data_IF_402223418295
#
_entry.id   IF_402223418295
#
_cell.length_a   1.000
_cell.length_b   1.000
_cell.length_c   1.000
_cell.angle_alpha   90.00
_cell.angle_beta   90.00
_cell.angle_gamma   90.00
#
_symmetry.space_group_name_H-M   'P 1'
#
loop_
_entity.id
_entity.type
_entity.pdbx_description
1 polymer ?
#
# COMPACT_ATOMS: atom_id res chain seq x y z
N UNK A 1 32.04 -55.49 8.99
CA UNK A 1 30.51 -55.68 8.06
C UNK A 1 30.14 -54.19 8.41
N UNK A 2 29.61 -53.08 7.86
CA UNK A 2 29.02 -51.77 7.85
C UNK A 2 27.53 -51.97 7.82
N UNK A 3 26.17 -52.04 8.73
CA UNK A 3 25.30 -52.33 8.93
C UNK A 3 25.01 -50.86 8.36
N UNK A 4 23.72 -51.11 7.80
CA UNK A 4 22.84 -50.72 6.73
C UNK A 4 22.35 -48.90 8.12
N UNK A 5 22.04 -48.12 8.12
CA UNK A 5 21.47 -46.88 8.79
C UNK A 5 20.11 -47.29 7.78
N UNK A 6 19.13 -47.30 8.65
CA UNK A 6 17.89 -46.85 8.01
C UNK A 6 17.13 -45.61 8.23
N UNK A 7 17.01 -44.78 7.26
CA UNK A 7 16.45 -43.13 7.73
C UNK A 7 14.91 -43.41 8.00
N UNK A 8 14.61 -43.63 8.66
CA UNK A 8 12.57 -43.22 9.01
C UNK A 8 11.77 -42.27 8.19
N UNK A 9 11.59 -42.53 7.54
CA UNK A 9 10.65 -41.39 6.68
C UNK A 9 9.63 -40.85 7.30
N UNK A 10 9.11 -39.83 8.05
CA UNK A 10 7.67 -39.74 7.90
C UNK A 10 6.86 -39.53 6.98
N UNK A 11 5.91 -39.82 6.69
CA UNK A 11 5.38 -39.90 5.39
C UNK A 11 4.10 -38.65 5.46
N UNK A 12 4.25 -37.66 4.54
CA UNK A 12 3.57 -36.28 4.55
C UNK A 12 2.13 -36.52 5.05
N UNK A 13 1.44 -35.75 5.65
CA UNK A 13 0.22 -35.85 6.10
C UNK A 13 -1.38 -36.23 5.49
N UNK A 14 -1.19 -35.57 4.59
CA UNK A 14 -1.80 -36.04 3.24
C UNK A 14 -1.65 -37.53 2.25
N UNK A 15 -0.40 -38.20 2.37
CA UNK A 15 -0.15 -39.19 1.89
C UNK A 15 -1.30 -40.46 1.68
N UNK A 16 -1.71 -40.58 0.67
CA UNK A 16 -2.83 -41.08 -0.13
C UNK A 16 -2.36 -42.57 -0.23
N UNK A 17 -1.16 -43.17 0.31
CA UNK A 17 -1.00 -44.55 0.76
C UNK A 17 -1.95 -45.44 1.64
N UNK A 18 -1.82 -46.83 1.42
CA UNK A 18 -2.70 -47.70 2.18
C UNK A 18 -2.99 -47.77 3.33
N UNK A 19 -1.41 -47.69 3.72
CA UNK A 19 -0.42 -47.74 5.30
C UNK A 19 -0.55 -46.51 6.27
N UNK A 20 -0.84 -45.38 5.45
CA UNK A 20 -0.89 -44.15 6.10
C UNK A 20 -3.04 -44.12 6.06
N UNK A 21 -3.61 -44.49 5.42
CA UNK A 21 -4.69 -44.59 5.69
C UNK A 21 -5.37 -44.63 6.83
N UNK A 22 -4.79 -46.12 6.56
CA UNK A 22 -4.77 -47.29 7.40
C UNK A 22 -4.28 -46.41 9.22
N UNK A 23 -2.73 -46.29 9.74
CA UNK A 23 -2.76 -45.24 10.39
C UNK A 23 -3.66 -44.07 10.88
N UNK A 24 -3.83 -43.54 9.89
CA UNK A 24 -4.96 -42.22 10.13
C UNK A 24 -6.17 -43.02 10.75
N UNK A 25 -6.98 -43.87 10.63
CA UNK A 25 -7.92 -44.85 10.76
C UNK A 25 -7.95 -45.14 11.89
N UNK A 26 -6.74 -45.75 12.88
CA UNK A 26 -6.29 -46.04 14.21
C UNK A 26 -6.15 -45.51 14.90
N UNK A 27 -5.47 -43.81 15.18
CA UNK A 27 -5.33 -43.15 15.70
C UNK A 27 -6.71 -42.22 16.03
N UNK A 28 -7.44 -42.61 15.67
CA UNK A 28 -9.13 -42.11 15.72
C UNK A 28 -9.61 -42.61 16.73
N UNK A 29 -9.26 -44.04 17.15
CA UNK A 29 -9.60 -44.49 18.79
C UNK A 29 -9.56 -43.91 20.01
N UNK A 30 -10.33 -43.78 20.39
CA UNK A 30 -9.92 -43.07 21.98
C UNK A 30 -8.96 -44.00 22.40
N UNK A 31 -7.52 -43.70 23.69
CA UNK A 31 -6.75 -44.98 24.21
C UNK A 31 -7.45 -45.08 25.47
N UNK A 32 -6.88 -46.29 25.71
CA UNK A 32 -7.51 -47.09 26.70
C UNK A 32 -7.12 -46.64 28.35
N UNK A 33 -7.86 -46.94 28.97
CA UNK A 33 -8.32 -46.13 30.56
C UNK A 33 -7.17 -46.19 31.61
N UNK A 34 -5.64 -46.85 31.15
CA UNK A 34 -4.98 -46.60 32.17
C UNK A 34 -3.64 -45.77 31.83
N UNK A 35 -3.91 -44.34 31.46
CA UNK A 35 -3.44 -43.17 31.72
C UNK A 35 -4.48 -42.20 32.25
N UNK A 36 -4.76 -42.16 33.41
CA UNK A 36 -5.00 -40.52 33.50
C UNK A 36 -6.78 -40.59 33.21
N UNK A 37 -7.48 -41.24 33.22
CA UNK A 37 -8.61 -40.66 32.79
C UNK A 37 -9.95 -40.74 33.76
N UNK A 38 -10.66 -39.62 34.59
CA UNK A 38 -11.55 -40.05 35.50
C UNK A 38 -13.04 -39.86 34.88
N UNK A 39 -13.62 -40.99 35.30
CA UNK A 39 -15.10 -40.91 34.59
C UNK A 39 -16.28 -40.36 35.60
N UNK A 40 -17.29 -38.87 35.54
CA UNK A 40 -18.54 -39.44 36.15
C UNK A 40 -19.79 -38.87 35.46
N UNK A 41 -20.33 -40.30 35.15
CA UNK A 41 -22.03 -39.84 35.17
C UNK A 41 -22.77 -39.20 34.16
N UNK A 42 -23.02 -39.95 33.09
CA UNK A 42 -24.34 -40.43 32.42
C UNK A 42 -25.59 -38.94 32.53
N UNK A 43 -25.89 -39.17 31.40
CA UNK A 43 -27.57 -38.36 31.13
C UNK A 43 -27.90 -37.82 29.48
N UNK A 44 -28.60 -38.62 28.82
CA UNK A 44 -29.17 -39.02 27.81
C UNK A 44 -29.72 -37.30 27.34
N UNK A 45 -29.69 -37.11 26.22
CA UNK A 45 -30.64 -36.31 25.13
C UNK A 45 -31.93 -35.50 25.26
N UNK A 46 -31.73 -34.43 23.78
CA UNK A 46 -32.87 -33.98 23.43
C UNK A 46 -34.06 -33.21 24.05
N UNK A 47 -33.64 -31.75 23.24
CA UNK A 47 -34.95 -31.09 23.01
C UNK A 47 -35.79 -29.98 23.74
N UNK A 48 -36.45 -29.22 22.95
CA UNK A 48 -37.32 -28.30 22.98
C UNK A 48 -37.69 -27.86 23.84
N UNK A 49 -37.60 -26.27 23.83
CA UNK A 49 -38.85 -25.34 23.64
C UNK A 49 -39.03 -23.90 24.72
N UNK A 50 -39.14 -22.86 24.29
CA UNK A 50 -40.16 -21.80 25.25
C UNK A 50 -39.90 -21.54 26.76
N UNK A 51 -40.26 -20.84 27.69
CA UNK A 51 -40.73 -19.06 27.37
C UNK A 51 -40.63 -18.71 28.63
N UNK A 52 -40.38 -17.61 29.01
CA UNK A 52 -40.85 -16.48 29.65
C UNK A 52 -40.30 -16.96 31.00
N UNK A 53 -40.40 -16.32 32.57
CA UNK A 53 -40.18 -14.71 32.33
C UNK A 53 -40.15 -14.60 33.93
N UNK A 54 -39.86 -13.33 34.18
CA UNK A 54 -40.18 -12.75 35.60
C UNK A 54 -39.51 -13.42 37.16
N UNK A 55 -39.63 -12.53 37.99
CA UNK A 55 -39.23 -12.30 39.29
C UNK A 55 -38.07 -11.97 39.92
N UNK A 56 -37.94 -10.71 40.02
CA UNK A 56 -38.23 -9.69 41.35
C UNK A 56 -37.50 -10.34 42.56
N UNK A 57 -36.87 -9.73 43.58
CA UNK A 57 -37.13 -8.98 44.02
C UNK A 57 -35.86 -8.06 45.37
N UNK A 58 -36.31 -6.85 45.17
CA UNK A 58 -35.06 -6.04 47.12
C UNK A 58 -34.29 -6.34 47.22
N UNK A 59 -33.51 -5.58 47.81
CA UNK A 59 -34.21 -4.63 48.64
C UNK A 59 -32.34 -3.30 49.13
N UNK A 60 -33.33 -1.47 49.31
CA UNK A 60 -32.60 -1.24 50.35
C UNK A 60 -31.28 -0.44 49.76
N UNK A 61 -31.35 0.96 49.84
CA UNK A 61 -30.25 2.10 50.45
C UNK A 61 -30.57 3.56 49.72
N UNK A 62 -31.48 4.28 50.25
CA UNK A 62 -31.65 5.81 50.88
C UNK A 62 -30.82 6.40 50.00
N UNK A 63 -31.55 7.68 49.32
CA UNK A 63 -31.61 9.20 49.13
C UNK A 63 -30.40 10.27 49.20
N UNK A 64 -31.28 11.06 48.44
CA UNK A 64 -30.80 12.49 47.76
C UNK A 64 -31.21 12.88 46.31
N UNK A 65 -32.22 14.05 46.14
CA UNK A 65 -32.69 15.04 45.39
C UNK A 65 -32.31 15.61 44.39
N UNK A 66 -32.56 15.99 43.13
CA UNK A 66 -32.99 17.26 42.43
C UNK A 66 -33.04 16.63 40.77
N UNK A 67 -34.10 17.44 40.40
CA UNK A 67 -34.70 17.90 39.48
C UNK A 67 -35.45 17.25 38.57
N UNK A 68 -36.06 17.05 37.93
CA UNK A 68 -37.49 16.28 36.85
C UNK A 68 -37.20 17.16 35.58
N UNK A 69 -37.03 16.13 34.55
CA UNK A 69 -37.46 16.85 33.12
C UNK A 69 -37.54 15.43 31.96
N UNK A 70 -38.15 15.01 31.71
CA UNK A 70 -38.42 14.18 30.32
C UNK A 70 -37.49 13.22 30.07
N UNK A 71 -37.71 11.60 30.41
CA UNK A 71 -37.73 10.84 29.65
C UNK A 71 -38.57 10.59 28.62
N UNK A 72 -38.09 10.45 27.25
CA UNK A 72 -38.92 10.05 25.54
C UNK A 72 -37.80 9.36 25.05
N UNK A 73 -38.40 7.91 25.22
CA UNK A 73 -38.51 6.48 24.69
C UNK A 73 -37.10 6.36 23.68
N UNK A 74 -36.16 5.48 24.18
CA UNK A 74 -35.14 4.93 23.41
C UNK A 74 -36.13 3.88 22.71
N UNK A 75 -35.60 3.98 21.24
CA UNK A 75 -35.84 3.18 20.16
C UNK A 75 -34.93 3.00 19.23
N UNK A 76 -34.18 2.57 18.15
CA UNK A 76 -33.35 1.67 18.06
C UNK A 76 -32.19 2.25 17.45
N UNK A 77 -31.04 1.50 17.47
CA UNK A 77 -29.85 1.26 16.63
C UNK A 77 -30.28 0.87 14.73
N UNK A 78 -30.28 1.62 13.94
CA UNK A 78 -30.02 1.31 12.50
C UNK A 78 -29.23 2.44 11.78
N UNK A 79 -28.11 1.61 10.68
CA UNK A 79 -27.46 2.51 9.75
C UNK A 79 -26.21 3.27 9.83
N UNK A 80 -25.09 2.68 9.09
CA UNK A 80 -23.57 3.64 9.16
C UNK A 80 -24.25 5.18 8.04
N UNK A 81 -24.09 6.14 9.09
CA UNK A 81 -23.95 7.30 7.73
C UNK A 81 -22.31 7.15 7.17
N UNK A 82 -22.77 7.06 6.43
CA UNK A 82 -21.39 7.56 5.03
C UNK A 82 -21.09 9.26 5.88
N UNK A 83 -20.13 9.62 5.64
CA UNK A 83 -19.43 10.67 5.76
C UNK A 83 -20.23 11.33 4.12
N UNK A 84 -20.92 12.54 4.01
CA UNK A 84 -21.83 13.20 3.29
C UNK A 84 -20.59 13.56 2.28
N UNK A 85 -20.78 13.26 1.05
CA UNK A 85 -19.86 13.83 -0.09
C UNK A 85 -20.10 15.39 -0.37
N UNK A 86 -18.83 16.19 -0.22
CA UNK A 86 -18.90 17.71 -0.27
C UNK A 86 -19.24 18.53 -1.39
N UNK A 87 -20.29 19.54 -1.45
CA UNK A 87 -20.67 20.35 -2.20
C UNK A 87 -19.74 21.16 -2.73
N UNK A 88 -19.09 20.78 -3.94
CA UNK A 88 -18.49 20.83 -5.67
C UNK A 88 -19.07 21.55 -6.58
N UNK A 89 -20.21 22.75 -6.66
CA UNK A 89 -20.81 23.07 -7.34
C UNK A 89 -19.64 23.55 -8.39
N UNK A 90 -19.62 23.58 -9.97
CA UNK A 90 -18.56 24.12 -10.42
C UNK A 90 -19.35 24.87 -11.73
N UNK A 91 -18.49 25.96 -12.25
CA UNK A 91 -19.13 26.96 -13.33
C UNK A 91 -18.44 26.50 -14.84
N UNK A 92 -19.40 27.43 -15.61
CA UNK A 92 -18.64 27.05 -17.07
C UNK A 92 -17.32 27.23 -17.41
N UNK A 93 -16.55 27.14 -18.89
CA UNK A 93 -15.77 27.47 -19.45
C UNK A 93 -15.59 29.06 -19.31
N UNK A 94 -14.47 29.33 -19.19
CA UNK A 94 -14.38 31.44 -19.13
C UNK A 94 -12.86 31.62 -19.24
N UNK A 95 -12.60 32.50 -19.64
CA UNK A 95 -11.23 33.43 -19.87
C UNK A 95 -11.06 33.91 -18.20
N UNK A 96 -9.42 33.74 -18.15
CA UNK A 96 -8.96 34.28 -16.86
C UNK A 96 -9.67 35.68 -16.63
N UNK A 97 -10.07 36.24 -15.29
CA UNK A 97 -10.39 37.46 -14.81
C UNK A 97 -9.00 38.38 -14.49
N UNK A 98 -8.63 39.53 -14.64
CA UNK A 98 -7.94 40.28 -13.88
C UNK A 98 -6.34 40.52 -14.41
N UNK A 99 -6.27 40.08 -15.91
CA UNK A 99 -4.54 40.23 -16.46
C UNK A 99 -5.04 40.41 -17.44
N UNK A 100 -5.81 41.48 -17.85
CA UNK A 100 -5.18 42.11 -19.23
C UNK A 100 -6.37 41.36 -20.53
N UNK A 101 -6.77 42.38 -20.75
CA UNK A 101 -7.68 41.63 -22.24
C UNK A 101 -8.95 40.90 -22.06
N UNK A 102 -10.35 41.27 -21.68
CA UNK A 102 -11.60 40.73 -21.55
C UNK A 102 -11.69 40.23 -23.14
N UNK A 103 -10.93 39.44 -23.52
CA UNK A 103 -11.04 39.02 -25.44
C UNK A 103 -12.20 37.54 -24.78
N UNK A 104 -12.50 37.17 -26.31
CA UNK A 104 -12.99 35.96 -26.49
C UNK A 104 -12.29 34.75 -26.39
N UNK A 105 -12.18 33.65 -25.30
CA UNK A 105 -11.34 32.46 -24.75
C UNK A 105 -10.34 32.35 -26.30
N UNK A 106 -8.73 32.53 -26.36
CA UNK A 106 -7.53 32.57 -27.33
C UNK A 106 -8.31 31.01 -27.96
N UNK A 107 -8.69 31.11 -29.01
CA UNK A 107 -8.97 29.67 -29.88
C UNK A 107 -7.20 28.68 -30.25
N UNK A 108 -6.63 29.01 -28.85
CA UNK A 108 -5.10 27.99 -29.28
C UNK A 108 -4.91 27.30 -27.71
N UNK A 109 -5.67 26.16 -28.12
CA UNK A 109 -5.02 25.48 -26.63
C UNK A 109 -3.21 25.44 -26.76
N UNK A 110 -2.40 26.19 -26.48
CA UNK A 110 -1.29 26.24 -26.50
C UNK A 110 -1.11 25.44 -24.90
N UNK A 111 -1.03 23.92 -25.26
CA UNK A 111 -1.08 23.18 -23.96
C UNK A 111 0.63 23.49 -23.21
N UNK A 112 0.29 24.47 -21.74
CA UNK A 112 1.68 25.17 -21.64
C UNK A 112 2.36 24.03 -20.46
N UNK A 113 3.32 24.35 -21.09
CA UNK A 113 4.83 23.22 -20.24
C UNK A 113 5.13 23.65 -18.98
N UNK A 114 4.66 22.24 -18.22
CA UNK A 114 5.06 23.06 -16.29
C UNK A 114 5.64 21.16 -16.32
N UNK A 115 5.86 21.60 -14.94
CA UNK A 115 6.18 20.26 -14.45
C UNK A 115 5.61 19.93 -13.09
N UNK A 116 5.64 18.62 -12.57
CA UNK A 116 5.33 17.87 -12.01
C UNK A 116 5.07 18.70 -10.09
N UNK A 117 6.51 18.83 -9.78
CA UNK A 117 6.63 19.61 -8.68
C UNK A 117 5.99 21.31 -8.59
N UNK A 118 5.58 21.39 -10.26
CA UNK A 118 4.96 22.73 -9.99
C UNK A 118 3.74 23.27 -10.37
N UNK A 119 2.87 21.89 -11.01
CA UNK A 119 1.60 21.71 -10.62
C UNK A 119 1.32 21.76 -8.81
N UNK A 120 2.09 20.76 -8.13
CA UNK A 120 1.84 20.95 -6.55
C UNK A 120 2.05 22.33 -6.23
N UNK A 121 3.17 22.85 -6.23
CA UNK A 121 3.85 24.04 -5.84
C UNK A 121 2.51 24.88 -5.58
N UNK A 122 1.84 24.91 -7.21
CA UNK A 122 0.86 25.68 -7.62
C UNK A 122 -0.69 25.35 -6.69
N UNK A 123 -1.08 24.26 -6.27
CA UNK A 123 -1.73 23.80 -5.68
C UNK A 123 -2.19 24.11 -4.45
N UNK A 124 -0.31 23.87 -3.49
CA UNK A 124 -0.35 24.33 -2.15
C UNK A 124 -0.21 25.94 -1.93
N UNK A 125 -0.55 27.06 -2.67
CA UNK A 125 -0.42 27.98 -2.66
C UNK A 125 -1.92 28.46 -2.06
N UNK A 126 -2.70 27.52 -3.04
CA UNK A 126 -4.28 28.08 -2.71
C UNK A 126 -4.95 27.11 -1.77
N UNK A 127 -4.00 25.93 -1.09
CA UNK A 127 -4.11 25.37 0.31
C UNK A 127 -3.74 26.21 1.09
N UNK A 128 -2.45 26.96 1.16
CA UNK A 128 -2.25 27.43 2.54
C UNK A 128 -2.36 28.85 2.78
N UNK A 129 -3.15 29.65 1.29
CA UNK A 129 -4.01 31.04 1.21
C UNK A 129 -5.84 30.24 1.43
N UNK A 130 -5.98 28.91 2.33
CA UNK A 130 -7.26 29.15 2.00
C UNK A 130 -8.18 29.80 1.19
N UNK A 131 -8.12 29.63 0.14
CA UNK A 131 -9.03 30.20 -1.03
C UNK A 131 -10.13 29.79 -0.80
N UNK A 132 -11.41 30.64 -0.57
CA UNK A 132 -12.86 30.32 0.00
C UNK A 132 -13.44 29.40 -1.50
N UNK A 133 -14.19 28.70 -1.46
CA UNK A 133 -14.77 28.46 -2.49
C UNK A 133 -16.29 29.30 -2.73
N UNK A 134 -16.12 29.17 -4.11
CA UNK A 134 -17.12 30.64 -4.40
C UNK A 134 -17.38 29.96 -6.49
N UNK A 135 -19.02 30.02 -6.46
CA UNK A 135 -19.10 30.30 -8.36
C UNK A 135 -19.15 31.23 -8.82
N UNK A 136 -19.19 32.55 -7.99
CA UNK A 136 -18.87 33.57 -8.49
C UNK A 136 -17.78 34.57 -8.32
N UNK A 137 -16.94 34.32 -7.96
CA UNK A 137 -15.51 34.93 -7.66
C UNK A 137 -14.38 34.23 -8.36
N UNK A 138 -13.59 35.14 -8.54
CA UNK A 138 -12.35 34.48 -9.10
C UNK A 138 -11.17 34.71 -8.45
N UNK A 139 -10.01 34.39 -7.95
CA UNK A 139 -9.09 34.80 -7.24
C UNK A 139 -8.03 35.45 -7.72
N UNK A 140 -7.54 36.42 -6.78
CA UNK A 140 -6.44 37.37 -7.38
C UNK A 140 -5.18 37.19 -8.89
N UNK A 141 -5.41 35.74 -9.48
CA UNK A 141 -4.60 34.94 -10.19
C UNK A 141 -4.93 34.90 -11.46
N UNK A 142 -6.57 34.82 -10.99
CA UNK A 142 -7.55 34.94 -12.43
C UNK A 142 -8.48 33.66 -12.81
N UNK A 143 -8.29 33.08 -11.86
CA UNK A 143 -8.67 31.47 -11.87
C UNK A 143 -10.10 31.26 -10.85
N UNK A 144 -11.21 30.96 -11.56
CA UNK A 144 -12.18 30.59 -10.82
C UNK A 144 -12.31 29.76 -9.39
N UNK A 145 -13.15 30.52 -8.57
CA UNK A 145 -12.52 29.65 -7.18
C UNK A 145 -13.90 28.37 -6.78
N UNK A 146 -13.48 27.42 -7.68
CA UNK A 146 -14.07 25.86 -7.88
C UNK A 146 -13.29 25.11 -8.16
N UNK A 147 -13.87 23.85 -8.30
CA UNK A 147 -12.79 22.95 -8.62
C UNK A 147 -12.59 22.11 -9.45
N UNK A 148 -12.62 22.70 -10.39
CA UNK A 148 -12.59 22.98 -12.03
C UNK A 148 -11.61 23.94 -12.82
N UNK A 149 -11.64 25.07 -11.71
CA UNK A 149 -10.99 26.30 -11.97
C UNK A 149 -9.64 26.13 -11.21
N UNK A 150 -9.76 25.60 -9.76
CA UNK A 150 -8.68 25.06 -9.51
C UNK A 150 -7.78 24.06 -10.00
N UNK A 151 -7.83 23.15 -10.60
CA UNK A 151 -7.37 22.17 -11.66
C UNK A 151 -6.74 23.17 -12.75
N UNK A 152 -7.59 23.96 -13.10
CA UNK A 152 -6.87 25.29 -14.60
C UNK A 152 -5.99 26.07 -13.76
N UNK A 153 -5.75 26.48 -12.74
CA UNK A 153 -4.72 27.17 -11.89
C UNK A 153 -3.52 26.01 -11.61
N UNK A 154 -3.45 24.90 -11.65
CA UNK A 154 -2.45 24.23 -11.21
C UNK A 154 -1.66 23.60 -11.94
N UNK A 155 -2.36 23.38 -13.11
CA UNK A 155 -1.90 23.08 -14.36
C UNK A 155 -1.74 24.43 -15.39
N UNK A 156 -1.72 25.47 -14.72
CA UNK A 156 -1.69 26.95 -15.27
C UNK A 156 -2.09 27.06 -16.74
N UNK A 157 -3.58 26.58 -16.90
CA UNK A 157 -4.01 26.52 -17.95
C UNK A 157 -4.60 28.20 -18.48
N UNK A 158 -4.91 28.42 -19.76
CA UNK A 158 -4.70 30.02 -20.62
C UNK A 158 -6.10 30.59 -19.97
N UNK A 159 -7.20 29.38 -19.92
CA UNK A 159 -8.68 29.66 -19.63
C UNK A 159 -8.89 28.81 -18.11
N UNK A 160 -10.49 28.85 -17.48
CA UNK A 160 -11.05 28.66 -16.52
C UNK A 160 -11.68 27.48 -17.50
N UNK A 161 -11.13 26.40 -16.78
CA UNK A 161 -12.20 24.81 -17.75
C UNK A 161 -12.95 24.41 -16.52
N UNK A 162 -13.35 23.34 -17.45
CA UNK A 162 -14.71 22.63 -16.27
C UNK A 162 -14.41 20.97 -16.36
N UNK A 163 -14.73 20.62 -15.24
CA UNK A 163 -14.80 19.15 -15.34
C UNK A 163 -14.68 18.07 -16.70
N UNK A 164 -16.27 18.59 -17.63
CA UNK A 164 -16.72 18.35 -19.14
C UNK A 164 -15.57 18.36 -20.45
N UNK A 165 -14.67 19.67 -19.67
CA UNK A 165 -13.35 20.37 -21.02
C UNK A 165 -12.02 19.50 -20.40
N UNK A 166 -11.46 19.99 -19.34
CA UNK A 166 -10.50 19.26 -18.37
C UNK A 166 -9.99 18.11 -19.22
N UNK A 167 -10.97 17.02 -19.79
CA UNK A 167 -10.19 15.89 -20.32
C UNK A 167 -9.16 16.30 -21.93
N UNK A 168 -9.78 17.15 -22.29
CA UNK A 168 -9.08 17.81 -23.76
C UNK A 168 -7.71 17.74 -23.23
N UNK A 169 -7.30 18.57 -21.79
CA UNK A 169 -6.28 18.52 -21.34
C UNK A 169 -5.15 17.91 -21.44
N UNK A 170 -5.52 16.50 -21.46
CA UNK A 170 -5.08 15.43 -20.67
C UNK A 170 -5.25 14.12 -21.14
N UNK A 171 -3.97 12.98 -20.81
CA UNK A 171 -4.34 12.16 -21.34
C UNK A 171 -4.98 10.84 -20.07
N UNK A 172 -6.33 9.69 -20.52
CA UNK A 172 -6.51 8.84 -19.72
C UNK A 172 -5.41 8.35 -19.62
N UNK A 173 -5.30 8.05 -17.76
CA UNK A 173 -4.24 6.76 -17.04
C UNK A 173 -4.96 6.08 -16.32
N UNK A 174 -4.17 4.79 -16.27
CA UNK A 174 -4.69 3.96 -15.11
C UNK A 174 -4.22 4.65 -13.88
N UNK A 175 -5.11 4.15 -12.80
CA UNK A 175 -4.84 4.51 -11.42
C UNK A 175 -3.56 4.04 -10.88
N UNK A 176 -2.91 2.84 -11.31
CA UNK A 176 -2.04 2.98 -10.91
C UNK A 176 -1.11 3.15 -11.31
N UNK A 177 -0.90 4.38 -12.23
CA UNK A 177 -0.09 4.92 -12.91
C UNK A 177 -0.29 6.28 -12.23
N UNK A 178 -1.25 6.33 -11.74
CA UNK A 178 -0.99 7.68 -10.89
C UNK A 178 0.19 8.24 -10.13
N UNK A 179 0.59 9.10 -10.62
CA UNK A 179 1.88 10.55 -10.24
C UNK A 179 1.33 11.88 -9.51
N UNK A 180 2.25 12.65 -9.17
CA UNK A 180 1.49 13.38 -7.89
C UNK A 180 1.72 14.52 -9.20
N UNK A 181 0.62 15.26 -9.26
CA UNK A 181 0.23 16.43 -10.17
C UNK A 181 -0.94 15.72 -11.56
N UNK A 182 -1.14 14.43 -11.07
CA UNK A 182 -2.03 13.60 -12.00
C UNK A 182 -3.98 13.65 -11.12
N UNK A 183 -4.48 14.29 -12.27
CA UNK A 183 -5.98 14.51 -11.54
C UNK A 183 -6.76 13.00 -11.65
N UNK A 184 -7.79 13.06 -10.55
CA UNK A 184 -8.70 12.07 -10.38
C UNK A 184 -10.29 13.12 -10.66
N UNK A 185 -10.72 12.83 -12.00
CA UNK A 185 -11.59 12.96 -12.53
C UNK A 185 -12.94 12.41 -12.85
N UNK A 186 -14.21 13.13 -11.77
CA UNK A 186 -15.33 12.81 -12.49
C UNK A 186 -16.31 13.60 -13.00
N UNK A 187 -17.02 13.59 -14.40
CA UNK A 187 -17.80 14.02 -14.72
C UNK A 187 -19.26 13.15 -14.65
N UNK A 188 -20.21 14.45 -14.67
CA UNK A 188 -21.66 13.79 -14.51
C UNK A 188 -22.19 14.34 -15.15
N UNK A 189 -22.38 13.76 -16.73
CA UNK A 189 -23.61 14.11 -17.55
C UNK A 189 -24.78 14.71 -17.34
N UNK A 190 -25.22 13.87 -16.33
CA UNK A 190 -26.86 14.56 -16.13
C UNK A 190 -27.04 15.40 -14.89
N UNK A 191 -25.81 16.04 -13.96
CA UNK A 191 -26.10 16.81 -13.75
C UNK A 191 -24.14 17.38 -13.63
N UNK A 192 -23.71 17.86 -14.28
CA UNK A 192 -22.40 18.22 -14.43
C UNK A 192 -22.03 19.60 -13.84
N UNK A 193 -23.00 20.32 -13.57
CA UNK A 193 -22.84 21.80 -12.64
C UNK A 193 -22.86 21.30 -11.26
N UNK A 194 -23.32 20.47 -10.35
CA UNK A 194 -23.25 20.43 -8.76
C UNK A 194 -22.73 18.53 -8.76
N UNK A 195 -22.86 17.80 -9.72
CA UNK A 195 -22.69 16.13 -9.49
C UNK A 195 -21.31 16.21 -10.09
N UNK A 196 -20.66 16.74 -10.10
CA UNK A 196 -19.24 16.40 -11.12
C UNK A 196 -18.12 16.90 -9.68
N UNK A 197 -16.99 16.33 -9.79
CA UNK A 197 -15.70 16.86 -9.03
C UNK A 197 -14.44 16.52 -9.97
N UNK A 198 -13.08 17.07 -9.34
CA UNK A 198 -12.07 16.71 -9.96
C UNK A 198 -11.12 17.13 -8.54
N UNK A 199 -10.12 16.01 -8.34
CA UNK A 199 -8.94 16.85 -7.66
C UNK A 199 -7.75 16.23 -8.14
N UNK A 200 -6.39 16.73 -7.43
CA UNK A 200 -5.04 16.49 -8.17
C UNK A 200 -4.73 15.66 -6.78
N UNK A 201 -3.84 14.80 -7.87
CA UNK A 201 -3.61 13.35 -6.84
C UNK A 201 -2.22 13.97 -5.89
N UNK A 202 -1.75 14.46 -4.62
CA UNK A 202 -0.97 14.52 -4.51
C UNK A 202 0.33 13.23 -4.09
N UNK A 203 0.27 11.80 -3.93
CA UNK A 203 0.73 10.98 -3.94
C UNK A 203 -0.06 9.57 -2.50
N UNK A 204 0.32 8.93 -2.71
CA UNK A 204 -0.64 7.81 -1.81
C UNK A 204 0.01 8.05 -1.03
N UNK A 205 -1.06 7.98 0.55
CA UNK A 205 -0.98 8.47 2.24
C UNK A 205 -0.60 7.16 2.73
N UNK A 206 -0.78 5.89 1.88
CA UNK A 206 -1.11 4.70 2.65
C UNK A 206 0.19 3.50 1.57
N UNK A 207 0.69 2.48 2.34
CA UNK A 207 1.61 1.82 1.73
C UNK A 207 0.52 0.51 0.79
N UNK A 208 -0.69 0.88 1.00
CA UNK A 208 -1.80 -0.39 -0.21
C UNK A 208 -2.39 0.29 -0.87
N UNK A 209 -2.28 1.63 -1.04
CA UNK A 209 -2.48 2.58 -2.35
C UNK A 209 -4.22 2.58 -2.12
N UNK A 210 -4.43 3.02 -0.74
CA UNK A 210 -6.12 2.70 -0.39
C UNK A 210 -6.40 4.21 -0.27
N UNK A 211 -5.23 5.03 -0.03
CA UNK A 211 -5.73 6.29 0.53
C UNK A 211 -4.92 7.21 -0.21
N UNK A 212 -5.08 8.58 -0.63
CA UNK A 212 -3.65 8.85 -1.37
C UNK A 212 -4.63 10.55 -1.03
N UNK A 213 -3.29 11.55 -0.74
CA UNK A 213 -3.47 13.18 -0.62
C UNK A 213 -4.17 13.99 -1.43
N UNK A 214 -5.31 14.21 -1.58
CA UNK A 214 -5.99 14.83 -2.82
C UNK A 214 -5.74 17.00 -2.24
N UNK A 215 -5.43 16.99 -3.42
CA UNK A 215 -5.63 18.43 -3.05
C UNK A 215 -6.79 18.91 -3.67
N UNK A 216 -7.97 19.75 -3.52
CA UNK A 216 -9.17 19.97 -3.79
C UNK A 216 -9.79 21.01 -3.49
N UNK A 217 -10.27 22.11 -4.38
CA UNK A 217 -11.22 23.07 -3.77
C UNK A 217 -12.57 22.38 -3.63
N UNK A 218 -13.29 22.34 -2.56
CA UNK A 218 -14.18 22.04 -2.08
C UNK A 218 -14.76 23.06 -0.73
N UNK A 219 -16.19 22.80 -0.58
CA UNK A 219 -16.41 24.02 0.15
C UNK A 219 -16.24 23.61 1.67
N UNK A 220 -16.13 24.32 2.56
CA UNK A 220 -15.99 26.16 2.31
C UNK A 220 -14.71 26.41 1.85
N UNK A 221 -13.67 25.91 1.43
CA UNK A 221 -12.16 26.49 1.11
C UNK A 221 -11.02 25.08 0.28
N UNK A 222 -10.54 25.56 -0.58
CA UNK A 222 -9.26 25.03 -0.77
C UNK A 222 -8.36 24.02 0.30
N UNK A 223 -8.54 22.91 0.31
CA UNK A 223 -7.81 21.73 1.20
C UNK A 223 -7.09 21.02 0.90
N UNK A 224 -5.99 20.41 1.63
CA UNK A 224 -5.28 19.26 1.67
C UNK A 224 -5.34 18.06 2.28
N UNK A 225 -5.93 16.98 2.09
CA UNK A 225 -6.60 15.99 3.18
C UNK A 225 -6.42 14.85 2.31
N UNK A 226 -5.93 13.54 3.59
CA UNK A 226 -5.93 12.43 2.90
C UNK A 226 -7.44 11.72 2.51
N UNK A 227 -7.70 11.20 1.45
CA UNK A 227 -8.99 10.62 0.81
C UNK A 227 -8.79 9.56 0.23
N UNK A 228 -9.96 8.86 0.72
CA UNK A 228 -9.99 7.17 -0.32
C UNK A 228 -9.85 7.26 -1.74
N UNK A 229 -9.15 5.96 -2.09
CA UNK A 229 -9.00 6.32 -3.38
C UNK A 229 -10.39 5.84 -4.32
N UNK A 230 -11.45 5.56 -3.27
CA UNK A 230 -12.71 5.18 -3.81
C UNK A 230 -13.44 6.23 -3.91
N UNK A 231 -13.23 7.72 -3.39
CA UNK A 231 -13.76 8.65 -3.35
C UNK A 231 -15.31 8.77 -2.98
N UNK A 232 -15.06 8.14 -1.30
CA UNK A 232 -16.62 8.05 -0.69
C UNK A 232 -17.43 6.68 -1.21
N UNK A 233 -18.52 7.16 -2.27
CA UNK A 233 -19.68 6.26 -2.63
C UNK A 233 -19.49 6.04 -4.45
N UNK A 234 -18.16 6.95 -5.00
CA UNK A 234 -18.32 6.80 -6.34
C UNK A 234 -16.70 6.16 -7.22
N UNK A 235 -16.85 5.17 -6.79
CA UNK A 235 -15.13 4.90 -6.94
C UNK A 235 -15.00 3.89 -8.11
N UNK A 236 -15.93 3.80 -9.10
CA UNK A 236 -15.82 3.15 -10.48
C UNK A 236 -16.13 4.54 -11.47
N UNK A 237 -16.36 5.99 -10.69
CA UNK A 237 -16.43 6.97 -11.98
C UNK A 237 -15.70 8.31 -11.99
N UNK A 238 -14.36 8.09 -10.89
CA UNK A 238 -13.90 8.65 -11.21
C UNK A 238 -12.69 8.44 -12.12
N UNK A 239 -12.08 8.75 -13.16
CA UNK A 239 -10.96 8.71 -13.90
C UNK A 239 -9.62 9.40 -13.64
N UNK A 240 -8.71 8.98 -13.80
CA UNK A 240 -7.29 9.23 -13.70
C UNK A 240 -7.03 9.72 -15.21
N UNK A 241 -6.35 11.41 -15.15
CA UNK A 241 -5.87 11.65 -16.28
C UNK A 241 -4.52 12.26 -15.64
N UNK A 242 -3.64 12.21 -16.60
CA UNK A 242 -2.38 13.59 -16.54
C UNK A 242 -2.03 14.04 -17.98
N UNK A 243 -1.58 15.62 -17.60
CA UNK A 243 -1.83 17.11 -18.16
C UNK A 243 -0.62 16.51 -19.50
N UNK A 244 -1.09 16.86 -20.78
CA UNK A 244 -0.62 17.02 -21.48
C UNK A 244 1.03 17.22 -21.60
N UNK A 245 0.94 18.62 -20.79
CA UNK A 245 1.61 19.80 -20.74
C UNK A 245 3.12 19.44 -19.56
N UNK A 246 2.86 18.14 -19.20
CA UNK A 246 3.90 17.63 -17.73
C UNK A 246 5.31 17.74 -18.88
N UNK A 247 6.43 18.32 -18.93
CA UNK A 247 8.03 18.44 -18.86
C UNK A 247 8.30 17.31 -18.30
N UNK A 248 9.32 16.61 -19.00
CA UNK A 248 9.60 15.43 -18.79
C UNK A 248 8.59 14.19 -18.22
N UNK A 249 7.39 14.62 -19.16
CA UNK A 249 6.85 13.31 -19.90
C UNK A 249 6.54 13.97 -21.43
N UNK A 250 6.85 12.68 -22.05
CA UNK A 250 7.10 13.10 -23.79
C UNK A 250 5.86 13.29 -23.88
N UNK A 251 5.63 14.37 -24.62
CA UNK A 251 3.99 14.30 -25.46
C UNK A 251 3.79 13.29 -26.34
N UNK A 252 2.60 12.57 -26.65
CA UNK A 252 1.91 12.05 -27.55
C UNK A 252 2.72 11.01 -28.12
N UNK A 253 2.85 9.87 -27.43
CA UNK A 253 3.02 8.40 -27.99
C UNK A 253 1.66 7.46 -27.63
N UNK A 254 0.99 7.20 -28.45
CA UNK A 254 0.46 6.10 -27.53
C UNK A 254 0.62 5.28 -26.66
N UNK A 255 1.30 5.30 -25.48
CA UNK A 255 2.12 4.30 -24.66
C UNK A 255 1.01 3.52 -24.44
N UNK A 256 0.69 2.41 -25.33
CA UNK A 256 0.24 0.83 -25.00
C UNK A 256 1.08 0.97 -23.03
N UNK A 257 0.49 0.74 -22.31
CA UNK A 257 1.84 0.17 -21.09
C UNK A 257 1.72 -1.53 -21.34
N UNK A 258 1.28 -1.93 -22.56
CA UNK A 258 1.96 -2.89 -22.93
C UNK A 258 3.54 -2.96 -23.70
N UNK A 259 3.77 -4.43 -23.09
CA UNK A 259 5.56 -4.39 -23.44
C UNK A 259 5.77 -4.03 -25.27
N UNK A 260 6.24 -3.40 -25.58
CA UNK A 260 6.97 -3.09 -26.52
C UNK A 260 7.23 -4.18 -27.70
N UNK A 261 7.56 -5.67 -27.22
CA UNK A 261 8.06 -6.56 -27.55
C UNK A 261 9.77 -6.58 -26.99
N UNK A 262 10.22 -8.11 -27.09
CA UNK A 262 11.53 -8.40 -27.09
C UNK A 262 12.51 -8.27 -27.54
N UNK A 263 12.55 -7.87 -28.84
CA UNK A 263 13.63 -7.61 -29.86
C UNK A 263 13.80 -6.11 -29.57
N UNK A 264 12.87 -5.23 -28.89
CA UNK A 264 13.49 -4.00 -28.62
C UNK A 264 14.34 -3.54 -27.15
N UNK A 265 15.00 -4.68 -27.05
CA UNK A 265 15.97 -5.23 -26.14
C UNK A 265 16.93 -5.96 -26.36
N UNK A 266 18.07 -5.68 -25.74
CA UNK A 266 19.25 -6.73 -26.11
C UNK A 266 20.37 -5.87 -26.94
N UNK A 267 21.43 -6.93 -27.36
CA UNK A 267 22.39 -5.96 -28.13
C UNK A 267 22.46 -5.79 -28.96
N UNK A 268 22.82 -4.68 -29.75
CA UNK A 268 22.35 -3.69 -30.76
C UNK A 268 21.00 -2.98 -31.05
N UNK A 269 20.13 -3.30 -29.52
CA UNK A 269 18.90 -2.65 -29.83
C UNK A 269 19.40 -0.53 -29.47
N UNK A 270 19.18 0.57 -29.94
CA UNK A 270 19.20 1.86 -30.37
C UNK A 270 17.56 2.12 -30.43
N UNK A 271 16.89 2.48 -29.31
CA UNK A 271 15.59 2.99 -29.55
C UNK A 271 14.89 3.75 -27.92
N UNK A 272 14.24 4.76 -28.21
CA UNK A 272 13.26 5.07 -26.94
C UNK A 272 12.60 4.17 -25.61
N UNK A 273 12.55 2.87 -26.27
CA UNK A 273 12.36 2.21 -25.13
C UNK A 273 13.45 1.50 -24.20
N UNK A 274 14.69 1.53 -24.47
CA UNK A 274 16.09 1.67 -23.72
C UNK A 274 15.89 2.63 -23.56
N UNK A 275 16.08 3.61 -23.26
CA UNK A 275 16.17 5.20 -22.44
C UNK A 275 14.79 5.00 -20.97
N UNK A 276 13.95 4.59 -21.91
CA UNK A 276 12.72 4.50 -20.88
C UNK A 276 12.90 3.83 -19.94
N UNK A 277 13.07 2.00 -20.09
CA UNK A 277 13.47 0.92 -19.53
C UNK A 277 14.51 1.74 -18.47
N UNK A 278 15.54 2.24 -18.57
CA UNK A 278 16.86 2.79 -17.57
C UNK A 278 16.40 3.46 -16.92
N UNK A 279 15.43 4.64 -16.90
CA UNK A 279 15.11 5.73 -16.32
C UNK A 279 13.95 4.65 -15.27
N UNK A 280 13.06 4.28 -15.33
CA UNK A 280 12.32 3.12 -14.80
C UNK A 280 13.06 2.79 -13.55
N UNK A 281 14.55 1.77 -14.36
CA UNK A 281 15.19 1.49 -13.59
C UNK A 281 15.98 1.92 -12.55
N UNK A 282 16.67 3.04 -12.38
CA UNK A 282 17.03 4.60 -12.08
C UNK A 282 16.21 4.54 -10.80
N UNK A 283 14.58 5.08 -11.30
CA UNK A 283 13.83 5.04 -10.23
C UNK A 283 13.60 3.99 -9.11
N UNK A 284 13.72 2.87 -9.53
CA UNK A 284 13.74 1.88 -9.17
C UNK A 284 14.99 1.34 -8.42
N UNK A 285 16.09 2.06 -8.14
CA UNK A 285 17.58 2.26 -7.52
C UNK A 285 18.30 1.34 -8.07
N UNK A 286 18.26 1.37 -9.38
CA UNK A 286 19.37 1.07 -10.39
C UNK A 286 20.32 2.02 -10.96
N UNK A 287 20.29 3.39 -10.38
CA UNK A 287 21.31 4.23 -10.87
C UNK A 287 22.72 4.04 -10.59
N UNK A 288 23.15 3.10 -9.73
CA UNK A 288 24.67 2.75 -9.63
C UNK A 288 25.03 1.72 -11.14
N UNK A 289 24.41 1.50 -11.83
CA UNK A 289 24.47 0.61 -12.94
C UNK A 289 25.28 1.63 -13.75
N UNK A 290 24.45 2.43 -14.21
CA UNK A 290 24.93 3.81 -14.96
C UNK A 290 25.73 4.69 -14.90
N UNK A 291 27.08 4.88 -15.53
CA UNK A 291 28.01 5.55 -15.46
C UNK A 291 27.54 6.98 -15.75
N UNK A 292 26.85 7.27 -16.90
CA UNK A 292 26.57 8.85 -17.75
C UNK A 292 24.83 8.72 -17.36
N UNK A 293 24.32 7.99 -16.96
CA UNK A 293 22.87 7.68 -17.31
C UNK A 293 22.29 6.79 -18.17
N UNK A 294 20.90 6.42 -18.32
CA UNK A 294 20.20 5.55 -18.84
C UNK A 294 20.18 6.50 -20.75
N UNK A 295 20.11 5.79 -21.35
CA UNK A 295 20.61 6.24 -22.89
C UNK A 295 19.30 5.17 -23.82
N UNK A 296 19.56 5.85 -24.96
CA UNK A 296 18.42 5.10 -26.54
C UNK A 296 19.42 3.76 -27.19
N UNK A 297 20.85 3.49 -26.78
CA UNK A 297 21.61 2.25 -26.45
C UNK A 297 21.55 1.10 -25.87
N UNK A 298 21.28 0.52 -25.87
CA UNK A 298 21.44 -1.07 -24.92
C UNK A 298 22.52 -1.20 -24.40
N UNK A 299 23.05 -1.24 -23.53
CA UNK A 299 24.52 -1.25 -22.68
C UNK A 299 23.91 -2.50 -22.18
N UNK A 300 25.42 -2.91 -21.39
CA UNK A 300 25.54 -3.96 -20.32
C UNK A 300 25.04 -3.31 -18.59
N UNK A 301 25.27 -1.74 -19.27
CA UNK A 301 24.05 -1.34 -17.71
C UNK A 301 22.43 -1.53 -17.74
N UNK A 302 21.81 -1.44 -18.60
CA UNK A 302 20.52 -1.92 -18.75
C UNK A 302 20.46 -2.90 -18.42
N UNK A 303 21.40 -4.11 -18.81
CA UNK A 303 21.19 -5.51 -18.22
C UNK A 303 21.41 -5.76 -16.96
N UNK A 304 22.46 -5.79 -16.19
CA UNK A 304 22.90 -5.15 -15.42
C UNK A 304 21.78 -4.78 -13.92
N UNK A 305 20.87 -3.92 -14.56
CA UNK A 305 20.32 -2.67 -13.65
C UNK A 305 18.51 -3.75 -13.93
N UNK A 306 18.43 -4.44 -14.99
CA UNK A 306 17.11 -5.19 -15.16
C UNK A 306 17.68 -6.47 -14.52
N UNK A 307 18.66 -7.36 -14.48
CA UNK A 307 18.49 -8.71 -13.64
C UNK A 307 18.98 -7.95 -12.66
N UNK A 308 19.43 -6.72 -11.73
CA UNK A 308 18.97 -6.78 -10.06
C UNK A 308 17.62 -6.33 -10.24
N UNK A 309 16.85 -6.01 -10.50
CA UNK A 309 15.35 -5.67 -10.29
C UNK A 309 14.81 -7.41 -10.71
N UNK A 310 15.08 -7.97 -11.42
CA UNK A 310 14.42 -8.98 -11.66
C UNK A 310 14.73 -10.28 -10.06
N UNK A 311 16.26 -9.99 -10.25
CA UNK A 311 16.74 -10.45 -8.91
C UNK A 311 16.17 -10.16 -7.44
N UNK A 312 15.00 -8.95 -7.33
CA UNK A 312 14.78 -8.16 -6.35
C UNK A 312 13.76 -8.58 -6.01
N UNK A 313 12.94 -9.20 -7.21
CA UNK A 313 11.26 -9.89 -7.26
C UNK A 313 11.68 -11.64 -6.52
N UNK A 314 12.37 -11.85 -6.50
CA UNK A 314 13.08 -13.44 -6.06
C UNK A 314 13.48 -14.12 -7.23
N UNK A 315 13.23 -13.59 -8.86
CA UNK A 315 13.09 -14.78 -9.85
C UNK A 315 14.70 -14.94 -10.12
N UNK A 316 14.64 -16.18 -10.56
CA UNK A 316 16.39 -17.06 -10.28
C UNK A 316 16.52 -17.80 -11.65
N UNK A 317 17.81 -17.92 -12.38
CA UNK A 317 18.23 -18.48 -13.44
C UNK A 317 17.61 -17.54 -14.81
N UNK A 318 16.89 -18.19 -15.42
CA UNK A 318 16.29 -18.19 -17.24
C UNK A 318 15.18 -16.48 -16.71
N UNK A 319 14.56 -16.83 -15.07
CA UNK A 319 13.58 -15.01 -15.04
C UNK A 319 14.46 -14.32 -14.30
N UNK A 320 16.02 -14.28 -14.49
CA UNK A 320 16.67 -13.06 -14.29
C UNK A 320 17.85 -13.28 -14.99
N UNK A 321 17.36 -13.06 -16.20
CA UNK A 321 18.28 -13.19 -17.27
C UNK A 321 19.00 -11.69 -17.81
N UNK A 322 18.09 -10.71 -17.12
CA UNK A 322 18.18 -9.10 -17.52
C UNK A 322 17.98 -8.82 -18.62
N UNK A 323 16.99 -9.56 -19.07
CA UNK A 323 16.02 -9.20 -20.44
C UNK A 323 14.77 -8.85 -20.11
N UNK A 324 14.17 -7.81 -20.15
CA UNK A 324 12.91 -7.40 -19.90
C UNK A 324 12.01 -8.09 -20.73
N UNK A 325 11.25 -8.95 -19.86
CA UNK A 325 10.11 -9.68 -20.21
C UNK A 325 8.32 -8.46 -20.07
N UNK A 326 7.30 -9.45 -20.86
CA UNK A 326 6.57 -8.71 -19.98
C UNK A 326 5.75 -7.96 -18.89
N UNK A 327 6.28 -9.32 -17.96
CA UNK A 327 6.15 -9.32 -16.70
C UNK A 327 7.07 -8.29 -16.18
N UNK A 328 8.24 -8.17 -16.10
CA UNK A 328 9.52 -7.36 -16.25
C UNK A 328 8.75 -5.52 -16.58
N UNK A 329 8.38 -6.00 -17.47
CA UNK A 329 7.81 -4.18 -17.97
C UNK A 329 6.40 -3.94 -17.53
N UNK A 330 5.73 -4.67 -16.91
CA UNK A 330 4.59 -4.78 -16.42
C UNK A 330 4.67 -4.00 -14.90
N UNK A 331 5.78 -4.79 -14.54
CA UNK A 331 6.04 -4.02 -12.90
C UNK A 331 6.82 -2.79 -12.80
N UNK A 332 8.18 -2.55 -14.29
CA UNK A 332 8.11 -1.19 -14.08
C UNK A 332 7.57 -0.18 -13.85
N UNK A 333 6.28 -0.38 -15.35
CA UNK A 333 5.65 0.26 -15.94
C UNK A 333 4.32 1.12 -14.48
N UNK A 334 4.44 0.21 -13.79
CA UNK A 334 3.35 -0.18 -12.92
C UNK A 334 3.57 0.42 -11.46
N UNK A 335 4.90 0.40 -11.64
CA UNK A 335 5.76 0.98 -10.29
C UNK A 335 5.33 -0.47 -8.94
N UNK A 336 5.12 -1.68 -9.75
CA UNK A 336 5.30 -2.70 -8.87
C UNK A 336 6.19 -3.68 -8.37
N UNK A 337 6.33 -4.33 -7.58
CA UNK A 337 7.50 -5.40 -7.22
C UNK A 337 8.16 -4.58 -6.37
N UNK A 338 9.52 -5.02 -5.98
CA UNK A 338 10.23 -4.80 -4.93
C UNK A 338 11.50 -3.62 -5.71
N UNK A 339 11.89 -2.72 -5.14
CA UNK A 339 13.09 -2.00 -5.80
C UNK A 339 14.27 -2.44 -5.68
N UNK A 340 15.23 -2.31 -6.34
CA UNK A 340 16.99 -3.06 -6.70
C UNK A 340 17.24 -2.89 -5.27
N UNK A 341 17.96 -3.11 -4.34
CA UNK A 341 18.71 -3.34 -3.30
C UNK A 341 19.61 -2.68 -3.42
N UNK A 342 20.31 -1.60 -2.33
CA UNK A 342 21.28 -0.59 -2.54
C UNK A 342 22.69 -1.54 -1.95
N UNK A 343 23.86 -1.30 -2.02
CA UNK A 343 25.25 -2.30 -2.01
C UNK A 343 24.95 -2.21 -0.61
N UNK A 344 25.16 -3.04 0.00
CA UNK A 344 25.45 -3.57 1.58
C UNK A 344 24.39 -4.36 1.97
N UNK A 345 23.15 -3.97 0.80
CA UNK A 345 21.69 -5.28 1.34
C UNK A 345 21.75 -6.58 0.48
N UNK A 346 22.79 -7.18 0.57
CA UNK A 346 23.21 -8.47 -0.05
C UNK A 346 22.71 -8.97 0.81
N UNK A 347 21.68 -8.60 1.49
CA UNK A 347 20.66 -10.13 1.93
C UNK A 347 19.34 -10.23 1.72
N UNK A 348 19.24 -11.82 1.25
CA UNK A 348 17.93 -12.17 0.09
C UNK A 348 16.99 -12.03 0.74
N UNK A 349 16.30 -11.59 -0.34
CA UNK A 349 14.65 -11.26 -0.25
C UNK A 349 14.05 -11.48 0.30
N UNK A 350 13.08 -10.86 1.10
CA UNK A 350 11.90 -11.49 2.38
C UNK A 350 11.27 -12.97 1.68
N UNK A 351 12.16 -13.81 2.14
CA UNK A 351 11.49 -15.13 3.32
C UNK A 351 10.51 -14.52 3.93
N UNK A 352 9.19 -14.64 3.50
CA UNK A 352 7.85 -14.43 4.81
C UNK A 352 8.89 -15.83 5.75
N UNK A 353 9.16 -15.64 6.98
CA UNK A 353 10.11 -15.76 8.42
C UNK A 353 10.24 -17.96 7.74
N UNK A 354 11.39 -18.06 7.02
CA UNK A 354 11.88 -18.90 6.67
C UNK A 354 12.99 -18.83 7.78
N UNK A 355 13.11 -19.77 9.27
CA UNK A 355 13.85 -19.34 10.08
C UNK A 355 15.41 -19.83 9.80
N UNK A 356 16.58 -18.69 9.58
CA UNK A 356 17.32 -19.38 9.11
C UNK A 356 18.58 -20.43 9.45
N UNK A 357 18.22 -20.94 10.65
CA UNK A 357 18.57 -22.24 11.32
C UNK A 357 19.19 -21.91 12.96
N UNK A 358 19.58 -22.80 13.32
CA UNK A 358 19.75 -22.41 15.04
C UNK A 358 21.62 -21.83 14.87
N UNK A 359 22.11 -22.17 13.94
CA UNK A 359 23.91 -22.19 13.44
C UNK A 359 24.06 -20.54 13.62
N UNK A 360 23.20 -19.54 13.56
CA UNK A 360 23.52 -18.25 13.03
C UNK A 360 23.01 -17.46 14.68
N UNK A 361 22.85 -18.03 15.61
CA UNK A 361 22.32 -17.53 16.91
C UNK A 361 23.12 -18.22 17.66
N UNK A 362 24.36 -18.52 18.36
CA UNK A 362 25.44 -19.14 19.27
C UNK A 362 26.31 -17.73 19.45
N UNK A 363 27.00 -18.20 20.66
CA UNK A 363 28.13 -17.49 21.07
C UNK A 363 29.51 -17.63 19.63
N UNK A 364 29.62 -16.19 19.46
CA UNK A 364 30.71 -16.01 18.32
C UNK A 364 30.09 -15.52 17.12
N UNK A 365 29.19 -15.95 16.87
CA UNK A 365 28.69 -15.61 15.61
C UNK A 365 28.32 -13.71 15.31
N UNK A 366 28.73 -13.22 14.00
CA UNK A 366 28.03 -12.08 14.19
C UNK A 366 27.72 -12.21 12.38
N UNK A 367 26.36 -11.66 12.04
CA UNK A 367 25.87 -11.89 10.98
C UNK A 367 24.77 -10.95 10.99
N UNK A 368 23.76 -10.62 9.67
CA UNK A 368 22.78 -10.37 9.57
C UNK A 368 21.36 -10.32 9.99
N UNK A 369 21.22 -11.44 10.47
CA UNK A 369 20.28 -12.34 10.86
C UNK A 369 19.92 -11.85 12.66
N UNK A 370 20.96 -12.10 12.93
CA UNK A 370 21.02 -11.47 15.01
C UNK A 370 20.83 -10.14 14.51
N UNK A 371 21.56 -9.43 13.68
CA UNK A 371 21.03 -7.63 13.86
C UNK A 371 19.30 -7.89 13.25
N UNK A 372 18.92 -8.32 12.59
CA UNK A 372 17.42 -8.24 12.49
C UNK A 372 16.49 -9.23 13.24
N UNK A 373 16.97 -10.16 14.09
CA UNK A 373 16.30 -10.69 15.25
C UNK A 373 16.35 -9.34 16.45
N UNK A 374 17.79 -8.78 16.83
CA UNK A 374 17.41 -7.88 17.91
C UNK A 374 16.75 -6.93 17.76
N UNK A 375 16.77 -6.19 16.50
CA UNK A 375 15.37 -5.07 15.75
C UNK A 375 14.27 -5.78 16.27
N UNK A 376 13.67 -6.45 15.66
CA UNK A 376 12.58 -6.83 15.97
C UNK A 376 12.09 -7.19 17.57
N UNK A 377 12.94 -8.08 18.27
CA UNK A 377 12.64 -7.73 19.35
C UNK A 377 12.40 -6.60 20.30
N UNK A 378 12.99 -5.38 19.60
CA UNK A 378 13.14 -4.20 20.43
C UNK A 378 11.57 -3.78 19.79
N UNK A 379 11.58 -3.60 18.82
CA UNK A 379 10.32 -3.67 18.00
C UNK A 379 8.89 -4.44 18.84
N UNK A 380 9.09 -5.60 19.01
CA UNK A 380 8.23 -5.86 20.19
C UNK A 380 7.97 -5.39 21.72
N UNK A 381 8.76 -4.84 22.17
CA UNK A 381 9.26 -4.36 24.01
C UNK A 381 9.88 -5.25 24.06
N UNK A 382 10.82 -6.32 23.93
CA UNK A 382 11.54 -7.56 24.20
C UNK A 382 13.51 -6.97 24.21
N UNK A 383 12.81 -5.40 23.92
CA UNK A 383 14.52 -4.77 24.26
C UNK A 383 15.85 -4.80 25.42
N UNK A 384 14.52 -5.25 26.54
CA UNK A 384 15.28 -4.68 27.65
C UNK A 384 16.63 -4.77 28.34
N UNK A 385 16.92 -6.06 27.84
CA UNK A 385 18.69 -6.61 27.85
C UNK A 385 20.02 -5.45 26.94
N UNK A 386 19.23 -5.45 26.42
CA UNK A 386 20.30 -3.68 25.10
C UNK A 386 20.76 -2.80 25.74
N UNK A 387 22.07 -2.09 26.22
CA UNK A 387 22.62 -1.18 26.53
C UNK A 387 22.18 -0.54 25.68
N UNK A 388 22.98 -0.78 24.61
CA UNK A 388 23.27 0.59 23.28
C UNK A 388 22.36 -0.14 21.92
N UNK A 389 21.25 -0.84 22.26
CA UNK A 389 20.48 -1.10 20.94
C UNK A 389 21.02 -2.71 20.51
N UNK A 390 20.69 -3.16 19.93
CA UNK A 390 20.97 -4.44 18.82
C UNK A 390 21.83 -4.17 17.66
N UNK A 391 23.24 -4.93 17.68
CA UNK A 391 24.17 -4.91 16.87
C UNK A 391 23.92 -6.63 16.06
N UNK A 392 24.67 -6.52 15.10
CA UNK A 392 25.02 -8.14 14.27
C UNK A 392 25.63 -9.05 15.02
N UNK A 393 26.18 -9.16 16.20
CA UNK A 393 26.65 -9.48 17.03
C UNK A 393 25.95 -10.72 17.92
N UNK A 394 26.06 -12.15 18.11
CA UNK A 394 25.07 -12.63 19.34
C UNK A 394 25.77 -12.50 20.68
N UNK A 395 25.13 -11.52 21.30
CA UNK A 395 25.79 -11.58 22.74
C UNK A 395 24.49 -12.59 23.61
N UNK A 396 24.91 -12.45 24.74
CA UNK A 396 23.88 -12.77 25.87
C UNK A 396 22.46 -12.13 25.95
N UNK A 397 22.71 -10.87 26.02
CA UNK A 397 21.85 -9.87 25.53
C UNK A 397 20.08 -10.18 24.63
N UNK A 398 20.74 -10.63 23.78
CA UNK A 398 20.38 -11.66 22.67
C UNK A 398 19.39 -12.69 23.09
N UNK A 399 20.55 -13.51 23.83
CA UNK A 399 19.66 -14.47 24.47
C UNK A 399 18.85 -14.60 25.36
N UNK A 400 18.89 -13.51 26.40
CA UNK A 400 17.86 -13.14 27.56
C UNK A 400 16.47 -11.99 26.88
N UNK A 401 16.84 -11.42 25.99
CA UNK A 401 15.40 -10.91 24.85
C UNK A 401 14.55 -11.76 24.17
N UNK A 402 15.48 -13.19 23.73
CA UNK A 402 14.58 -13.93 23.50
C UNK A 402 13.90 -15.16 24.35
N UNK A 403 14.56 -15.17 25.62
CA UNK A 403 13.93 -15.96 26.48
C UNK A 403 12.83 -15.50 27.05
N UNK A 404 13.02 -14.09 27.17
CA UNK A 404 11.54 -13.08 27.81
C UNK A 404 10.83 -13.02 26.61
N UNK A 405 10.67 -13.18 25.01
CA UNK A 405 9.78 -13.09 24.52
C UNK A 405 9.33 -14.83 24.32
N UNK A 406 9.70 -15.43 24.84
CA UNK A 406 9.60 -16.89 24.83
C UNK A 406 8.64 -17.45 25.89
N UNK A 407 9.60 -16.52 27.18
CA UNK A 407 8.06 -16.75 28.33
C UNK A 407 6.77 -15.97 28.01
N UNK A 408 6.95 -14.89 27.71
CA UNK A 408 5.36 -13.74 26.87
C UNK A 408 4.97 -14.75 26.08
N UNK A 409 5.67 -15.68 25.38
CA UNK A 409 4.42 -16.70 24.31
C UNK A 409 3.95 -17.85 25.16
N UNK A 410 4.59 -17.81 26.77
CA UNK A 410 3.59 -19.00 27.45
C UNK A 410 5.00 -20.25 27.71
N UNK A 411 5.66 -20.63 26.75
CA UNK A 411 7.01 -21.14 27.04
C UNK A 411 7.45 -20.88 28.57
N UNK A 412 7.62 -22.77 28.81
CA UNK A 412 8.70 -23.06 30.07
C UNK A 412 9.68 -23.66 30.32
N UNK A 413 10.38 -24.24 30.94
CA UNK A 413 11.63 -25.04 31.29
C UNK A 413 12.73 -24.82 30.29
N UNK A 414 12.77 -26.01 29.37
CA UNK A 414 13.63 -25.79 28.32
C UNK A 414 13.34 -25.41 27.11
N UNK A 415 12.40 -25.28 26.87
CA UNK A 415 11.07 -24.63 25.85
C UNK A 415 11.30 -23.28 25.32
N UNK A 416 11.89 -22.38 26.62
CA UNK A 416 12.18 -20.76 26.61
C UNK A 416 13.43 -20.60 27.08
N UNK A 417 14.73 -21.21 26.04
CA UNK A 417 16.18 -21.13 26.41
C UNK A 417 16.91 -19.97 25.78
N UNK A 418 16.07 -18.96 25.15
CA UNK A 418 16.79 -18.08 24.81
C UNK A 418 17.26 -18.37 23.57
N UNK A 419 17.40 -19.39 22.82
CA UNK A 419 17.25 -19.64 21.73
C UNK A 419 16.22 -19.73 20.24
N UNK A 420 17.18 -18.66 19.21
CA UNK A 420 15.39 -19.00 18.32
C UNK A 420 15.73 -20.37 17.74
N UNK A 421 14.12 -20.57 18.08
CA UNK A 421 13.67 -21.21 16.71
C UNK A 421 12.81 -21.52 15.28
N UNK A 422 12.70 -22.46 14.89
CA UNK A 422 11.52 -22.20 13.94
C UNK A 422 9.86 -21.34 14.25
N UNK A 423 9.78 -21.72 15.24
CA UNK A 423 8.36 -21.33 15.56
C UNK A 423 8.94 -19.72 16.63
N UNK A 424 9.88 -19.86 17.41
CA UNK A 424 10.27 -18.34 17.85
C UNK A 424 10.03 -17.39 16.89
N UNK A 425 10.84 -17.78 15.72
CA UNK A 425 11.39 -17.14 14.58
C UNK A 425 9.53 -16.41 13.98
N UNK A 426 8.70 -17.69 13.58
CA UNK A 426 7.66 -17.16 13.20
C UNK A 426 6.65 -16.29 13.63
N UNK A 427 6.61 -16.61 15.52
CA UNK A 427 5.87 -15.91 16.31
C UNK A 427 6.52 -14.43 16.41
N UNK A 428 7.97 -14.20 16.15
CA UNK A 428 8.57 -13.02 16.59
C UNK A 428 8.65 -12.15 15.86
N UNK A 429 8.18 -12.68 13.88
CA UNK A 429 8.05 -11.96 12.38
C UNK A 429 6.81 -12.05 12.10
N UNK A 430 5.77 -12.48 12.61
CA UNK A 430 4.08 -12.16 12.45
C UNK A 430 4.03 -10.65 12.83
#
# INVERSE_FOLDING_TARGET
MTVPVFEEYEPAIDCPCAGCALRRRTAVRPLPVRRGGHPAAHGARRALVLATAAGVVLSCGAAGAAAAAGHAHRAPRADGGADPEPATPQGERGPLRGTGASGPPSAGSTVRTTTRAEILARAQRWVTAKVPYSMEKYWSDGYRQDCSGFVSMAWNLGNNEWTGSLAGYATRIARSDLQPGDILLFHNPADPSKGSHVTIFGGWSDSARTHYLAYEQARPQTRKQSTPMAYWNNSSRYVAYRYKGVAGGSPGSGSSTGFPGAGRFGPGADNAHVTRLGEMLVQRGGRRFYTTGPGPVWSAADQRATQAFQRAQGWQGKEADGLPGPHTWRLLTTGGGRDIPATGAGGSPNTAATFPGRGYFKPGQSNGHVERLGRQLVKKGYGKHYVSGPDPRWTEADRRNVEAFQRAQGWRGGAADGYPGPETWRRLFA
#
